data_IF_007085282199
#
_entry.id   IF_007085282199
#
_cell.length_a   1.000
_cell.length_b   1.000
_cell.length_c   1.000
_cell.angle_alpha   90.00
_cell.angle_beta   90.00
_cell.angle_gamma   90.00
#
_symmetry.space_group_name_H-M   'P 1'
#
loop_
_entity.id
_entity.type
_entity.pdbx_description
1 polymer ?
#
# COMPACT_ATOMS: atom_id res chain seq x y z
N UNK A 1 -5.36 20.06 17.13
CA UNK A 1 -6.25 18.41 17.79
C UNK A 1 -6.37 19.14 19.15
N UNK A 2 -7.58 18.21 19.49
CA UNK A 2 -7.86 18.18 21.01
C UNK A 2 -7.84 16.47 21.47
N UNK A 3 -7.05 16.38 22.67
CA UNK A 3 -6.88 15.39 23.56
C UNK A 3 -7.41 15.51 24.74
N UNK A 4 -9.27 14.83 24.81
CA UNK A 4 -9.23 14.26 26.47
C UNK A 4 -8.57 13.68 27.10
N UNK A 5 -8.16 13.92 27.91
CA UNK A 5 -7.56 12.45 29.07
C UNK A 5 -8.82 13.10 30.44
N UNK A 6 -9.09 12.06 31.42
CA UNK A 6 -9.80 12.42 32.73
C UNK A 6 -9.56 13.69 32.81
N UNK A 7 -10.22 14.76 33.03
CA UNK A 7 -9.99 15.62 33.64
C UNK A 7 -9.22 17.20 33.45
N UNK A 8 -8.82 17.08 31.95
CA UNK A 8 -7.88 18.15 31.13
C UNK A 8 -8.24 18.00 29.50
N UNK A 9 -8.32 19.39 29.17
CA UNK A 9 -8.22 19.54 27.66
C UNK A 9 -6.99 19.75 27.00
N UNK A 10 -6.07 19.24 26.19
CA UNK A 10 -5.23 19.63 25.49
C UNK A 10 -5.37 19.98 24.06
N UNK A 11 -5.42 21.58 23.60
CA UNK A 11 -5.25 22.15 22.46
C UNK A 11 -3.93 22.64 21.65
N UNK A 12 -3.94 22.09 20.49
CA UNK A 12 -3.10 22.25 19.80
C UNK A 12 -3.63 23.20 18.48
N UNK A 13 -2.74 24.56 18.25
CA UNK A 13 -3.51 25.08 17.33
C UNK A 13 -1.76 25.39 16.04
N UNK A 14 -1.91 25.29 14.87
CA UNK A 14 -0.35 25.62 14.23
C UNK A 14 0.24 26.60 14.32
N UNK A 15 1.48 26.69 14.95
CA UNK A 15 2.20 27.67 15.22
C UNK A 15 2.41 28.33 16.22
N UNK A 16 1.39 27.24 17.48
CA UNK A 16 1.57 28.11 18.84
C UNK A 16 1.90 26.68 19.93
N UNK A 17 2.17 26.98 21.17
CA UNK A 17 2.36 26.47 22.35
C UNK A 17 0.80 25.84 22.49
N UNK A 18 1.17 23.95 23.20
CA UNK A 18 0.00 23.54 23.80
C UNK A 18 0.00 23.77 25.07
N UNK A 19 -1.74 24.52 24.79
CA UNK A 19 -2.21 24.92 26.35
C UNK A 19 -3.14 23.89 27.06
N UNK A 20 -2.73 23.86 28.47
CA UNK A 20 -3.95 22.36 29.29
C UNK A 20 -4.80 23.18 30.03
N UNK A 21 -6.16 22.78 30.09
CA UNK A 21 -6.90 23.65 30.84
C UNK A 21 -7.88 22.38 31.40
N UNK A 22 -8.11 23.08 32.61
CA UNK A 22 -9.19 21.85 33.58
C UNK A 22 -10.41 21.75 32.59
N UNK A 23 -10.69 20.45 32.86
CA UNK A 23 -12.41 20.15 32.64
C UNK A 23 -13.56 20.36 33.78
N UNK A 24 -13.06 22.07 33.94
CA UNK A 24 -14.35 22.55 34.94
C UNK A 24 -14.42 23.93 34.33
N UNK A 25 -14.54 24.31 33.19
CA UNK A 25 -15.25 25.30 32.74
C UNK A 25 -14.35 26.59 33.72
N UNK A 26 -13.35 26.81 34.29
CA UNK A 26 -12.45 28.13 34.41
C UNK A 26 -11.18 28.10 33.77
N UNK A 27 -10.71 29.24 33.21
CA UNK A 27 -9.56 29.19 32.23
C UNK A 27 -8.12 29.25 33.37
N UNK A 28 -8.45 28.32 34.16
CA UNK A 28 -7.00 28.11 35.28
C UNK A 28 -5.96 27.56 34.40
N UNK A 29 -4.97 27.90 34.18
CA UNK A 29 -3.96 27.18 33.26
C UNK A 29 -3.35 26.17 34.53
N UNK A 30 -3.44 25.11 35.31
CA UNK A 30 -2.96 24.19 35.74
C UNK A 30 -1.42 23.99 35.63
N UNK A 31 -0.49 24.66 36.94
CA UNK A 31 1.11 24.78 36.15
C UNK A 31 1.40 22.65 36.58
N UNK A 32 2.59 22.32 35.33
CA UNK A 32 3.11 20.74 35.45
C UNK A 32 3.04 20.48 36.58
N UNK A 33 3.72 21.12 37.65
CA UNK A 33 4.31 20.47 38.89
C UNK A 33 3.02 20.00 40.00
N UNK A 34 1.62 20.67 39.27
CA UNK A 34 0.37 20.09 40.23
C UNK A 34 -0.32 18.73 39.43
N UNK A 35 0.33 18.27 38.56
CA UNK A 35 -0.24 17.20 38.25
C UNK A 35 -0.07 15.88 38.54
N UNK A 36 -0.79 15.16 38.61
CA UNK A 36 -0.44 13.30 39.41
C UNK A 36 0.60 12.51 38.25
N UNK A 37 1.09 12.04 39.12
CA UNK A 37 2.56 11.42 38.18
C UNK A 37 2.30 10.44 36.73
N UNK A 38 0.73 9.54 37.09
CA UNK A 38 0.56 9.12 36.13
C UNK A 38 0.36 9.53 35.19
N UNK A 39 -0.26 10.66 34.83
CA UNK A 39 -0.30 11.78 33.82
C UNK A 39 0.79 12.52 33.47
N UNK A 40 1.79 12.74 33.78
CA UNK A 40 3.05 12.88 32.92
C UNK A 40 3.52 11.89 32.72
N UNK A 41 3.93 10.34 32.93
CA UNK A 41 3.95 9.79 32.17
C UNK A 41 3.56 9.40 31.00
N UNK A 42 2.35 9.68 30.74
CA UNK A 42 1.80 9.55 29.14
C UNK A 42 1.74 11.15 28.42
N UNK A 43 2.91 12.05 29.13
CA UNK A 43 2.80 13.00 28.48
C UNK A 43 4.69 12.86 27.41
N UNK A 44 4.19 13.26 26.36
CA UNK A 44 5.75 12.80 25.80
C UNK A 44 6.71 13.96 25.47
N UNK A 45 6.68 14.71 26.30
CA UNK A 45 7.83 16.16 26.83
C UNK A 45 8.39 15.82 28.23
N UNK A 46 9.35 16.42 28.58
CA UNK A 46 9.82 17.00 29.80
C UNK A 46 9.68 18.54 30.01
N UNK A 47 9.24 19.07 30.93
CA UNK A 47 9.47 20.43 30.87
C UNK A 47 10.06 20.99 31.87
N UNK A 48 10.78 22.53 31.17
CA UNK A 48 12.31 22.66 31.92
C UNK A 48 11.65 24.05 31.94
N UNK A 49 11.13 24.66 32.83
CA UNK A 49 11.18 26.05 32.97
C UNK A 49 9.69 26.71 32.87
N UNK A 50 9.42 27.63 33.46
CA UNK A 50 8.24 28.80 33.56
C UNK A 50 8.42 30.09 33.53
N UNK A 51 7.86 30.61 32.89
CA UNK A 51 7.82 32.13 32.42
C UNK A 51 6.86 32.95 32.76
N UNK A 52 6.80 34.53 32.88
CA UNK A 52 5.26 34.73 32.74
C UNK A 52 4.86 36.01 32.20
N UNK A 53 4.10 35.60 30.87
CA UNK A 53 3.95 36.78 30.17
C UNK A 53 3.62 38.14 30.96
N UNK A 54 3.51 39.15 29.88
CA UNK A 54 3.32 40.46 30.19
C UNK A 54 1.87 40.56 30.81
N UNK A 55 1.19 40.20 30.70
CA UNK A 55 0.25 39.89 31.35
C UNK A 55 -0.44 38.99 32.31
N UNK A 56 0.16 38.73 33.36
CA UNK A 56 0.54 37.66 33.90
C UNK A 56 -0.24 35.84 33.96
N UNK A 57 0.29 36.15 32.64
CA UNK A 57 -0.14 34.31 32.50
C UNK A 57 1.20 33.59 32.53
N UNK A 58 1.79 32.44 32.94
CA UNK A 58 2.47 31.79 33.04
C UNK A 58 2.31 30.92 31.64
N UNK A 59 3.53 31.00 31.18
CA UNK A 59 4.07 30.22 29.71
C UNK A 59 4.94 29.32 30.68
N UNK A 60 4.40 28.24 29.97
CA UNK A 60 5.53 26.50 30.30
C UNK A 60 6.75 26.84 29.10
N UNK A 61 7.65 27.54 29.26
CA UNK A 61 8.54 26.93 27.83
C UNK A 61 9.64 25.70 28.33
N UNK A 62 9.52 24.92 27.36
CA UNK A 62 11.22 23.74 28.07
C UNK A 62 10.75 22.68 26.94
N UNK A 63 10.84 22.03 25.62
CA UNK A 63 10.82 21.27 24.67
C UNK A 63 12.19 21.09 25.13
N UNK A 64 12.81 19.89 25.98
CA UNK A 64 13.62 18.77 26.09
C UNK A 64 12.42 17.54 25.89
N UNK A 65 12.87 17.42 24.84
CA UNK A 65 12.20 15.29 24.27
C UNK A 65 13.29 14.93 25.31
N UNK A 66 12.52 14.06 26.21
CA UNK A 66 14.08 12.48 26.73
C UNK A 66 13.39 11.75 26.02
N UNK A 67 13.15 11.84 24.22
CA UNK A 67 12.64 10.97 23.23
C UNK A 67 12.18 11.87 22.41
N UNK A 68 12.94 12.48 21.04
CA UNK A 68 12.49 12.93 19.93
C UNK A 68 13.64 12.90 19.08
N UNK A 69 14.17 12.87 18.47
CA UNK A 69 13.15 12.68 16.77
C UNK A 69 13.47 10.99 16.35
N UNK A 70 12.33 10.48 16.10
CA UNK A 70 12.12 9.78 15.02
C UNK A 70 10.53 9.41 14.74
N UNK A 71 9.94 10.11 15.34
CA UNK A 71 8.57 9.86 14.18
C UNK A 71 8.52 10.08 13.07
N UNK A 72 9.02 8.60 12.54
CA UNK A 72 8.88 8.78 11.18
C UNK A 72 7.19 8.83 11.30
N UNK A 73 6.77 9.65 10.63
CA UNK A 73 5.55 9.61 9.56
C UNK A 73 6.40 8.43 8.83
N UNK A 74 5.37 7.08 8.89
CA UNK A 74 6.34 6.17 7.92
C UNK A 74 5.61 6.44 6.65
N UNK A 75 6.27 7.50 6.00
CA UNK A 75 6.95 7.17 4.87
C UNK A 75 7.99 5.66 4.76
N UNK A 76 7.91 5.06 4.02
CA UNK A 76 8.27 3.87 3.94
C UNK A 76 10.06 3.87 3.66
N UNK A 77 10.87 4.28 4.42
CA UNK A 77 12.22 4.59 4.38
C UNK A 77 12.99 4.06 3.10
N UNK A 78 13.34 5.27 3.17
CA UNK A 78 14.09 5.90 1.95
C UNK A 78 15.60 4.85 1.68
N UNK A 79 15.56 3.80 2.11
CA UNK A 79 16.61 2.93 1.54
C UNK A 79 16.12 2.47 0.09
N UNK A 80 17.22 3.01 -0.83
CA UNK A 80 16.88 2.83 -2.19
C UNK A 80 16.09 1.69 -2.71
N UNK A 81 14.47 2.48 -2.87
CA UNK A 81 13.20 1.43 -3.36
C UNK A 81 13.48 1.51 -4.16
N UNK A 82 14.12 0.03 -5.06
CA UNK A 82 14.33 -0.24 -6.23
C UNK A 82 13.02 -0.07 -6.96
N UNK A 83 13.25 1.08 -7.97
CA UNK A 83 12.05 1.60 -8.52
C UNK A 83 12.02 0.21 -9.82
N UNK A 84 10.86 -0.01 -10.56
CA UNK A 84 10.59 -0.27 -11.68
C UNK A 84 9.60 0.51 -12.61
N UNK A 85 10.29 1.45 -13.00
CA UNK A 85 9.29 2.32 -13.75
C UNK A 85 8.81 1.78 -14.82
N UNK A 86 8.95 1.00 -15.72
CA UNK A 86 8.60 0.28 -16.47
C UNK A 86 7.30 -0.87 -16.58
N UNK A 87 7.00 -1.06 -14.69
CA UNK A 87 5.66 -1.86 -14.28
C UNK A 87 4.63 -0.89 -13.99
N UNK A 88 3.68 -1.66 -14.44
CA UNK A 88 2.20 -0.83 -13.88
C UNK A 88 1.12 -2.25 -13.52
N UNK A 89 0.87 -1.02 -12.25
CA UNK A 89 0.29 -2.44 -11.14
C UNK A 89 -1.34 -1.61 -11.47
N UNK A 90 -1.92 -2.86 -11.46
CA UNK A 90 -3.24 -2.33 -12.12
C UNK A 90 -4.19 -3.51 -11.04
N UNK A 91 -4.96 -2.78 -10.03
CA UNK A 91 -6.00 -3.00 -9.04
C UNK A 91 -7.48 -2.98 -9.21
N UNK A 92 -7.82 -4.26 -8.46
CA UNK A 92 -9.47 -3.15 -8.86
C UNK A 92 -10.56 -4.40 -8.23
N UNK A 93 -11.90 -4.28 -7.89
CA UNK A 93 -12.47 -5.39 -7.69
C UNK A 93 -12.67 -6.20 -8.55
N UNK A 94 -13.55 -7.05 -8.11
CA UNK A 94 -14.28 -8.30 -8.83
C UNK A 94 -15.06 -7.68 -9.84
N UNK A 95 -14.73 -7.96 -11.60
CA UNK A 95 -15.62 -7.45 -12.51
C UNK A 95 -15.54 -5.99 -12.65
N UNK A 96 -15.06 -5.38 -12.14
CA UNK A 96 -14.14 -3.61 -12.53
C UNK A 96 -13.77 -3.68 -13.91
N UNK A 97 -13.14 -4.53 -14.67
CA UNK A 97 -12.91 -4.17 -16.16
C UNK A 97 -11.20 -4.15 -16.08
N UNK A 98 -10.48 -4.67 -14.77
CA UNK A 98 -9.15 -4.41 -15.26
C UNK A 98 -8.42 -5.37 -15.78
N UNK A 99 -8.86 -6.94 -16.23
CA UNK A 99 -8.01 -7.58 -16.88
C UNK A 99 -8.04 -6.59 -18.63
N UNK A 100 -9.54 -6.32 -19.04
CA UNK A 100 -9.68 -5.24 -19.91
C UNK A 100 -8.79 -4.46 -19.73
N UNK A 101 -9.03 -3.56 -19.40
CA UNK A 101 -7.97 -2.51 -19.37
C UNK A 101 -6.17 -3.11 -19.14
N UNK A 102 -5.52 -4.29 -18.78
CA UNK A 102 -4.81 -4.16 -18.60
C UNK A 102 -4.13 -5.09 -20.40
N UNK A 103 -5.26 -5.42 -20.97
CA UNK A 103 -4.87 -6.14 -22.03
C UNK A 103 -4.64 -5.27 -23.08
N UNK A 104 -5.84 -4.09 -23.13
CA UNK A 104 -5.96 -2.52 -23.85
C UNK A 104 -4.57 -2.13 -23.97
N UNK A 105 -3.62 -2.15 -22.71
CA UNK A 105 -2.77 -1.17 -22.19
C UNK A 105 -1.16 -2.01 -22.89
N UNK A 106 -1.34 -3.27 -23.16
CA UNK A 106 -0.10 -4.12 -23.54
C UNK A 106 -0.25 -4.32 -24.85
N UNK A 107 -1.64 -4.54 -25.46
CA UNK A 107 -2.20 -4.35 -27.11
C UNK A 107 -1.33 -2.97 -27.75
N UNK A 108 -1.30 -2.08 -26.94
CA UNK A 108 -0.69 -0.80 -27.79
C UNK A 108 0.41 -0.77 -27.61
N UNK A 109 0.85 -1.42 -27.11
CA UNK A 109 2.90 -1.64 -27.71
C UNK A 109 3.14 -2.70 -29.23
N UNK A 110 4.14 -2.76 -29.90
CA UNK A 110 4.48 -4.12 -30.37
C UNK A 110 4.23 -5.55 -30.19
N UNK A 111 3.69 -6.23 -31.24
CA UNK A 111 4.03 -7.83 -30.83
C UNK A 111 5.50 -8.69 -30.61
N UNK A 112 5.74 -9.22 -30.13
CA UNK A 112 4.88 -9.99 -29.70
C UNK A 112 5.12 -9.99 -27.96
N UNK A 113 3.71 -9.98 -27.54
CA UNK A 113 3.29 -10.39 -25.84
C UNK A 113 3.65 -11.54 -25.19
N UNK A 114 4.21 -11.25 -24.15
CA UNK A 114 3.65 -12.81 -23.45
C UNK A 114 2.58 -12.14 -22.47
N UNK A 115 1.48 -13.60 -21.70
CA UNK A 115 0.27 -13.62 -20.79
C UNK A 115 1.11 -14.30 -20.03
N UNK A 116 1.23 -14.59 -19.07
CA UNK A 116 1.90 -15.03 -17.26
C UNK A 116 0.44 -15.46 -17.09
N UNK A 117 -0.19 -16.85 -17.24
CA UNK A 117 -1.25 -16.63 -16.60
C UNK A 117 -1.24 -18.17 -15.10
N UNK A 118 -1.61 -17.11 -13.92
CA UNK A 118 -1.28 -17.41 -12.47
C UNK A 118 -2.19 -18.70 -11.55
N UNK A 119 -3.47 -18.55 -12.49
CA UNK A 119 -4.86 -19.17 -12.32
C UNK A 119 -4.44 -20.83 -12.37
N UNK A 120 -5.15 -21.45 -11.69
CA UNK A 120 -5.35 -23.07 -11.64
C UNK A 120 -6.79 -23.46 -11.57
N UNK A 121 -7.10 -23.94 -12.77
CA UNK A 121 -8.77 -24.66 -13.51
C UNK A 121 -8.69 -25.61 -12.00
N UNK A 122 -9.73 -25.39 -10.93
CA UNK A 122 -10.03 -26.11 -9.88
C UNK A 122 -10.69 -27.01 -10.29
N UNK A 123 -12.00 -25.74 -10.69
CA UNK A 123 -13.40 -26.09 -11.51
C UNK A 123 -13.90 -25.95 -12.12
N UNK A 124 -14.85 -26.20 -12.96
CA UNK A 124 -15.41 -26.49 -14.33
C UNK A 124 -15.93 -24.82 -15.04
N UNK A 125 -16.17 -24.31 -13.36
CA UNK A 125 -17.01 -22.39 -14.07
C UNK A 125 -15.55 -21.83 -14.88
N UNK A 126 -14.18 -21.71 -13.56
CA UNK A 126 -12.38 -21.51 -13.95
C UNK A 126 -12.19 -21.90 -15.51
N UNK A 127 -12.60 -23.10 -15.90
CA UNK A 127 -11.97 -23.51 -16.85
C UNK A 127 -12.79 -23.11 -18.14
N UNK A 128 -13.68 -22.90 -18.28
CA UNK A 128 -14.55 -22.31 -19.28
C UNK A 128 -14.21 -20.58 -19.32
N UNK A 129 -14.29 -19.88 -18.26
CA UNK A 129 -13.76 -18.50 -18.12
C UNK A 129 -12.28 -18.62 -18.77
N UNK A 130 -11.60 -19.05 -18.22
CA UNK A 130 -9.82 -19.28 -19.09
C UNK A 130 -10.06 -19.64 -20.54
N UNK A 131 -10.93 -20.68 -21.01
CA UNK A 131 -10.69 -20.53 -22.42
C UNK A 131 -11.41 -19.51 -23.56
N UNK A 132 -12.89 -19.31 -22.49
CA UNK A 132 -13.22 -17.89 -23.07
C UNK A 132 -12.48 -16.76 -23.45
N UNK A 133 -11.63 -16.32 -22.18
CA UNK A 133 -10.54 -15.66 -21.95
C UNK A 133 -9.28 -15.52 -23.27
N UNK A 134 -9.12 -16.90 -23.25
CA UNK A 134 -7.77 -17.63 -24.72
C UNK A 134 -8.46 -16.81 -25.51
N UNK A 135 -9.37 -17.78 -25.72
CA UNK A 135 -10.48 -17.56 -27.39
C UNK A 135 -10.46 -15.94 -27.77
N UNK A 136 -10.82 -14.74 -26.69
CA UNK A 136 -10.88 -13.42 -27.09
C UNK A 136 -9.74 -12.64 -27.27
N UNK A 137 -8.34 -13.23 -27.38
CA UNK A 137 -7.56 -13.13 -27.14
C UNK A 137 -6.92 -12.90 -28.91
N UNK A 138 -6.58 -11.64 -29.34
CA UNK A 138 -6.16 -11.09 -30.64
C UNK A 138 -4.82 -11.78 -30.98
N UNK A 139 -4.35 -12.14 -32.21
CA UNK A 139 -2.85 -12.68 -32.61
C UNK A 139 -1.77 -11.93 -32.35
N UNK A 140 -0.95 -12.89 -31.30
CA UNK A 140 0.65 -12.20 -31.10
C UNK A 140 0.62 -12.24 -29.74
N UNK A 141 0.01 -13.10 -29.05
CA UNK A 141 0.12 -13.30 -27.44
C UNK A 141 0.66 -15.00 -27.38
N UNK A 142 1.85 -14.78 -26.40
CA UNK A 142 1.85 -16.09 -26.04
C UNK A 142 1.54 -16.22 -24.73
N UNK A 143 1.16 -17.42 -24.24
CA UNK A 143 0.74 -17.90 -23.16
C UNK A 143 1.52 -18.44 -22.45
N UNK A 144 2.32 -18.47 -20.84
CA UNK A 144 2.85 -19.32 -20.14
C UNK A 144 2.23 -18.87 -19.03
N UNK A 145 1.65 -20.83 -18.24
CA UNK A 145 1.16 -21.44 -17.11
C UNK A 145 2.82 -21.18 -16.18
N UNK A 146 2.41 -20.20 -15.05
CA UNK A 146 3.08 -20.46 -13.98
C UNK A 146 2.29 -20.11 -12.58
N UNK A 147 1.84 -20.86 -11.93
CA UNK A 147 0.85 -20.67 -10.99
C UNK A 147 1.35 -20.27 -9.43
N UNK A 148 3.05 -20.88 -9.68
CA UNK A 148 3.84 -20.65 -8.38
C UNK A 148 4.74 -19.84 -8.50
N UNK A 149 6.06 -20.06 -9.70
CA UNK A 149 6.77 -19.72 -10.17
C UNK A 149 7.17 -18.31 -11.38
N UNK A 150 6.33 -17.53 -11.30
CA UNK A 150 6.21 -16.28 -12.02
C UNK A 150 7.15 -15.68 -11.75
N UNK A 151 8.63 -15.60 -10.89
CA UNK A 151 9.54 -15.24 -10.97
C UNK A 151 10.39 -15.05 -12.16
N UNK A 152 10.66 -16.88 -12.47
CA UNK A 152 11.51 -17.83 -13.32
C UNK A 152 10.08 -16.95 -15.28
N UNK A 153 9.12 -17.00 -15.31
CA UNK A 153 8.34 -16.92 -16.33
C UNK A 153 8.75 -15.17 -16.78
N UNK A 154 8.57 -14.54 -15.74
CA UNK A 154 9.15 -13.05 -15.73
C UNK A 154 10.74 -12.74 -16.61
N UNK A 155 11.31 -13.67 -16.03
CA UNK A 155 13.05 -13.38 -16.52
C UNK A 155 12.79 -14.48 -17.65
N UNK A 156 12.86 -15.04 -18.16
CA UNK A 156 13.08 -16.07 -19.73
C UNK A 156 12.97 -14.95 -20.83
N UNK A 157 12.15 -13.98 -20.98
CA UNK A 157 12.23 -12.84 -21.70
C UNK A 157 12.04 -11.76 -21.33
N UNK A 158 12.98 -10.97 -20.62
CA UNK A 158 13.30 -9.86 -20.07
C UNK A 158 12.62 -8.54 -20.71
N UNK A 159 12.74 -8.66 -22.33
CA UNK A 159 12.54 -7.89 -23.19
C UNK A 159 11.55 -7.57 -23.94
N UNK A 160 10.42 -8.66 -23.75
CA UNK A 160 8.97 -8.41 -23.98
C UNK A 160 8.38 -7.76 -22.97
N UNK A 161 7.15 -7.28 -23.65
CA UNK A 161 6.32 -6.38 -23.15
C UNK A 161 5.32 -8.05 -22.27
N UNK A 162 5.01 -7.78 -21.24
CA UNK A 162 4.23 -8.90 -20.51
C UNK A 162 2.94 -8.30 -19.70
N UNK A 163 1.72 -9.24 -19.95
CA UNK A 163 0.72 -9.41 -18.76
C UNK A 163 0.47 -10.18 -17.21
N UNK A 164 0.76 -10.02 -16.52
CA UNK A 164 0.63 -11.14 -15.16
C UNK A 164 -0.99 -10.78 -14.58
N UNK A 165 -1.79 -12.01 -15.04
CA UNK A 165 -3.32 -11.74 -14.68
C UNK A 165 -3.23 -13.33 -13.51
N UNK A 166 -4.08 -13.24 -12.60
CA UNK A 166 -3.49 -12.39 -11.20
C UNK A 166 -2.51 -12.56 -10.06
N UNK A 167 -1.89 -11.28 -9.69
CA UNK A 167 -1.07 -11.84 -8.70
C UNK A 167 -1.85 -12.21 -7.52
N UNK A 168 -2.98 -11.88 -7.13
CA UNK A 168 -3.79 -12.26 -6.07
C UNK A 168 -4.39 -13.93 -6.02
N UNK A 169 -4.43 -14.52 -7.52
CA UNK A 169 -4.43 -16.16 -7.72
C UNK A 169 -3.26 -16.45 -7.44
N UNK A 170 -1.73 -16.07 -7.66
CA UNK A 170 -0.48 -16.40 -7.40
C UNK A 170 -0.48 -16.80 -6.12
N UNK A 171 -0.72 -15.47 -5.20
CA UNK A 171 -0.46 -15.54 -3.25
C UNK A 171 -1.94 -16.85 -3.23
N UNK A 172 -3.23 -16.72 -3.71
CA UNK A 172 -4.15 -18.30 -3.49
C UNK A 172 -3.21 -19.52 -3.31
N UNK A 173 -2.46 -19.47 -4.22
CA UNK A 173 -2.22 -20.70 -5.06
C UNK A 173 -0.85 -21.08 -3.55
N UNK A 174 0.06 -20.30 -3.81
CA UNK A 174 1.65 -19.65 -2.40
C UNK A 174 0.65 -20.62 -1.46
N UNK A 175 -0.57 -19.53 -0.63
CA UNK A 175 -0.84 -20.14 0.79
C UNK A 175 -1.46 -21.41 0.78
N UNK A 176 -2.45 -21.55 0.07
CA UNK A 176 -2.90 -23.21 0.01
C UNK A 176 -1.75 -24.33 -0.27
N UNK A 177 -0.57 -23.82 -1.02
CA UNK A 177 0.29 -24.66 -1.24
C UNK A 177 1.45 -24.86 -0.18
N UNK A 178 1.12 -24.24 0.96
CA UNK A 178 2.17 -23.53 2.32
C UNK A 178 3.22 -23.39 2.06
N UNK A 179 3.45 -22.21 1.08
CA UNK A 179 4.93 -21.67 0.10
C UNK A 179 5.33 -20.78 0.92
N UNK A 180 6.96 -20.55 1.02
CA UNK A 180 7.36 -19.43 2.03
C UNK A 180 6.55 -18.10 0.74
N UNK A 181 6.07 -17.20 1.41
CA UNK A 181 5.74 -16.05 1.00
C UNK A 181 6.54 -14.84 0.66
N UNK A 182 7.38 -14.73 1.93
CA UNK A 182 7.96 -13.83 2.09
C UNK A 182 9.44 -14.00 0.76
N UNK A 183 10.01 -15.43 0.50
CA UNK A 183 11.16 -16.00 -0.22
C UNK A 183 10.27 -15.64 -1.47
N UNK A 184 9.06 -15.91 -2.12
CA UNK A 184 8.20 -15.91 -3.35
C UNK A 184 8.28 -14.19 -3.56
N UNK A 185 7.87 -13.49 -2.77
CA UNK A 185 7.87 -12.27 -2.85
C UNK A 185 9.34 -11.50 -3.44
N UNK A 186 9.70 -12.06 -2.57
CA UNK A 186 11.46 -11.31 -2.70
C UNK A 186 12.30 -11.39 -4.28
N UNK A 187 11.92 -13.37 -4.33
CA UNK A 187 11.67 -13.33 -6.30
C UNK A 187 11.08 -12.81 -7.03
N UNK A 188 9.86 -12.80 -6.58
CA UNK A 188 9.01 -11.65 -7.71
C UNK A 188 9.56 -10.40 -7.94
N UNK A 189 9.96 -9.34 -6.70
CA UNK A 189 10.78 -8.14 -6.80
C UNK A 189 11.90 -8.38 -7.45
N UNK A 190 13.00 -9.41 -7.76
CA UNK A 190 14.47 -9.57 -7.81
C UNK A 190 13.74 -9.58 -9.79
N UNK A 191 13.08 -10.41 -9.84
CA UNK A 191 12.41 -10.73 -11.30
C UNK A 191 12.33 -9.02 -12.17
N UNK A 192 11.36 -8.41 -11.34
CA UNK A 192 10.97 -7.45 -11.58
C UNK A 192 12.19 -6.38 -11.89
N UNK A 193 12.96 -5.86 -11.22
CA UNK A 193 14.25 -5.27 -11.03
C UNK A 193 15.27 -5.66 -12.68
N UNK A 194 14.82 -6.73 -12.97
CA UNK A 194 15.65 -7.65 -13.70
C UNK A 194 15.37 -7.01 -15.36
N UNK A 195 13.91 -6.75 -15.63
CA UNK A 195 13.44 -6.28 -16.44
C UNK A 195 13.51 -4.73 -16.83
N UNK A 196 13.17 -4.65 -18.01
CA UNK A 196 13.59 -3.14 -18.69
C UNK A 196 12.07 -3.31 -19.29
N UNK A 197 11.41 -4.60 -20.05
CA UNK A 197 10.04 -4.01 -20.82
C UNK A 197 8.89 -4.06 -19.88
N UNK A 198 7.99 -3.01 -20.67
CA UNK A 198 6.90 -2.93 -20.10
C UNK A 198 6.24 -4.39 -19.39
N UNK A 199 5.79 -3.85 -18.59
CA UNK A 199 5.57 -5.29 -17.34
C UNK A 199 3.89 -4.89 -16.48
N UNK A 200 3.15 -5.27 -16.96
CA UNK A 200 1.65 -5.04 -16.58
C UNK A 200 1.51 -6.04 -15.59
N UNK A 201 1.07 -5.66 -14.39
CA UNK A 201 0.88 -6.93 -12.98
C UNK A 201 -0.69 -6.27 -12.68
N UNK A 202 -1.86 -7.73 -12.39
CA UNK A 202 -2.66 -7.80 -12.22
C UNK A 202 -2.84 -7.86 -10.77
N UNK A 203 -3.65 -7.54 -10.07
CA UNK A 203 -4.09 -7.97 -8.75
C UNK A 203 -5.75 -7.45 -8.43
N UNK A 204 -6.25 -8.06 -7.18
CA UNK A 204 -7.94 -7.72 -6.62
C UNK A 204 -7.13 -6.87 -5.55
N UNK A 205 -8.15 -5.51 -5.62
CA UNK A 205 -8.44 -5.23 -4.17
C UNK A 205 -9.07 -5.80 -3.63
N UNK A 206 -9.27 -6.12 -2.44
CA UNK A 206 -9.73 -7.07 -1.08
C UNK A 206 -9.79 -6.77 0.02
N UNK A 207 -9.54 -5.77 0.59
CA UNK A 207 -9.59 -4.78 1.65
C UNK A 207 -10.35 -3.87 1.86
N UNK A 208 -11.02 -3.56 1.13
CA UNK A 208 -12.32 -2.44 1.55
C UNK A 208 -13.80 -3.09 1.92
N UNK A 209 -13.65 -4.06 2.67
CA UNK A 209 -14.94 -4.79 2.92
C UNK A 209 -14.87 -5.03 4.14
N UNK A 210 -15.74 -6.03 4.97
CA UNK A 210 -15.74 -6.57 5.98
C UNK A 210 -14.74 -7.35 6.07
N UNK A 211 -14.17 -7.73 7.45
CA UNK A 211 -13.19 -8.36 8.05
C UNK A 211 -14.13 -10.17 8.28
N UNK A 212 -13.16 -10.92 7.20
CA UNK A 212 -14.18 -12.84 6.80
C UNK A 212 -13.54 -12.99 8.41
N UNK A 213 -14.72 -13.33 8.85
CA UNK A 213 -14.76 -14.69 10.16
C UNK A 213 -13.83 -16.04 10.00
N UNK A 214 -13.60 -16.19 8.50
CA UNK A 214 -12.80 -17.10 8.30
C UNK A 214 -11.08 -16.91 8.58
N UNK A 215 -9.84 -17.29 9.03
CA UNK A 215 -9.16 -17.47 9.47
C UNK A 215 -8.24 -17.30 8.29
N UNK A 216 -8.36 -17.87 7.41
CA UNK A 216 -7.56 -18.47 5.81
C UNK A 216 -7.88 -17.09 5.56
N UNK A 217 -9.48 -16.92 5.11
CA UNK A 217 -9.79 -15.51 4.17
C UNK A 217 -8.97 -14.28 4.65
N UNK A 218 -8.73 -14.02 6.46
CA UNK A 218 -8.11 -13.07 6.98
C UNK A 218 -6.64 -13.09 6.36
N UNK A 219 -6.27 -14.08 6.65
CA UNK A 219 -4.62 -13.94 6.22
C UNK A 219 -4.89 -13.54 4.83
N UNK A 220 -5.58 -14.29 3.82
CA UNK A 220 -5.37 -13.97 2.43
C UNK A 220 -5.59 -12.43 1.93
N UNK A 221 -6.67 -11.76 2.46
CA UNK A 221 -6.96 -10.48 2.76
C UNK A 221 -5.57 -9.70 3.25
N UNK A 222 -4.87 -9.87 4.19
CA UNK A 222 -3.56 -9.24 4.70
C UNK A 222 -2.54 -9.12 4.21
N UNK A 223 -2.43 -10.64 3.64
CA UNK A 223 -1.20 -10.94 2.70
C UNK A 223 -1.11 -10.47 0.88
N UNK A 224 -2.31 -10.44 0.56
CA UNK A 224 -2.92 -9.49 -0.42
C UNK A 224 -2.61 -8.21 -0.44
N UNK A 225 -2.74 -7.21 0.68
CA UNK A 225 -2.61 -6.07 1.03
C UNK A 225 -1.65 -5.73 0.75
N UNK A 226 -0.71 -6.51 1.44
CA UNK A 226 0.53 -6.47 1.79
C UNK A 226 1.83 -6.69 0.39
N UNK A 227 1.34 -7.46 -0.55
CA UNK A 227 1.75 -7.87 -1.62
C UNK A 227 1.47 -6.30 -2.78
N UNK A 228 0.57 -6.09 -2.87
CA UNK A 228 -0.39 -4.81 -3.16
C UNK A 228 0.48 -3.74 -2.96
N UNK A 229 0.95 -3.53 -1.59
CA UNK A 229 1.39 -2.16 -0.84
C UNK A 229 2.95 -2.19 -1.85
N UNK A 230 3.89 -3.50 -1.39
CA UNK A 230 5.05 -3.63 -2.21
C UNK A 230 5.06 -3.58 -3.62
N UNK A 231 4.31 -4.04 -4.51
CA UNK A 231 4.29 -4.00 -5.89
C UNK A 231 4.19 -2.62 -6.08
N UNK A 232 2.84 -1.95 -5.58
CA UNK A 232 3.11 -0.43 -6.00
C UNK A 232 3.91 0.52 -5.24
N UNK A 233 5.10 0.32 -4.35
CA UNK A 233 5.94 1.05 -3.73
C UNK A 233 6.88 1.04 -4.87
N UNK A 234 7.72 -0.27 -5.80
CA UNK A 234 8.06 -0.12 -7.03
C UNK A 234 7.68 0.36 -8.13
N UNK A 235 6.33 -0.20 -8.27
CA UNK A 235 6.15 0.14 -9.87
C UNK A 235 5.76 2.00 -10.30
N UNK A 236 6.41 1.97 -11.24
CA UNK A 236 6.22 3.28 -12.37
C UNK A 236 4.68 3.88 -12.18
N UNK A 237 3.96 2.96 -12.51
CA UNK A 237 2.56 3.37 -12.52
C UNK A 237 1.53 2.83 -11.52
N UNK A 238 0.42 3.04 -10.39
CA UNK A 238 -0.38 2.23 -10.53
C UNK A 238 -1.33 2.88 -10.36
N UNK A 239 -2.77 1.49 -11.34
CA UNK A 239 -4.03 2.24 -11.46
C UNK A 239 -4.90 1.57 -10.62
N UNK A 240 -6.30 2.29 -9.84
CA UNK A 240 -7.23 1.44 -9.39
C UNK A 240 -8.55 1.25 -10.59
N UNK A 241 -8.85 0.08 -11.09
CA UNK A 241 -9.96 0.33 -11.77
C UNK A 241 -11.29 -0.19 -11.09
N UNK A 242 -12.22 1.07 -11.30
CA UNK A 242 -13.59 0.72 -11.27
C UNK A 242 -14.44 1.01 -11.68
N UNK A 243 -15.70 0.24 -11.91
CA UNK A 243 -16.44 0.11 -13.20
C UNK A 243 -16.23 0.70 -14.45
N UNK A 244 -15.63 0.05 -14.79
CA UNK A 244 -14.30 0.14 -16.19
C UNK A 244 -13.60 1.20 -16.19
N UNK A 245 -14.10 2.15 -15.33
CA UNK A 245 -12.92 3.68 -15.16
C UNK A 245 -11.64 3.33 -14.25
N UNK A 246 -10.46 4.14 -15.16
CA UNK A 246 -9.19 3.60 -14.49
C UNK A 246 -8.58 5.38 -13.97
N UNK A 247 -8.51 5.03 -12.36
CA UNK A 247 -8.15 6.47 -11.49
C UNK A 247 -6.41 5.83 -11.30
N UNK A 248 -5.76 7.07 -11.64
CA UNK A 248 -4.59 6.73 -11.54
C UNK A 248 -4.35 7.13 -9.75
N UNK A 249 -3.48 6.09 -9.48
CA UNK A 249 -2.95 6.34 -8.08
C UNK A 249 -1.32 6.88 -7.93
N UNK A 250 -0.53 6.18 -8.76
CA UNK A 250 0.73 6.90 -8.85
C UNK A 250 0.77 6.98 -10.52
N UNK A 251 1.46 8.12 -10.65
CA UNK A 251 2.29 8.11 -12.13
C UNK A 251 3.53 8.34 -12.10
N UNK A 252 4.34 8.16 -13.49
CA UNK A 252 5.91 8.55 -13.07
C UNK A 252 5.92 10.09 -13.18
N UNK A 253 6.77 10.39 -13.04
CA UNK A 253 7.35 12.30 -12.48
C UNK A 253 7.43 12.40 -13.57
N UNK A 254 7.10 13.81 -14.26
CA UNK A 254 6.88 14.01 -15.68
C UNK A 254 5.66 14.14 -16.57
N UNK A 255 4.93 12.93 -16.55
CA UNK A 255 3.95 12.94 -17.18
C UNK A 255 1.96 13.77 -16.93
N UNK A 256 2.34 14.88 -18.18
CA UNK A 256 0.66 15.68 -18.25
C UNK A 256 0.18 14.89 -18.67
N UNK A 257 -1.09 14.77 -18.05
CA UNK A 257 -2.58 14.02 -18.91
C UNK A 257 -2.69 14.20 -20.24
N UNK A 258 -2.25 14.37 -21.51
CA UNK A 258 -2.54 14.47 -22.61
C UNK A 258 -3.08 13.36 -23.57
#
# INVERSE_FOLDING_TARGET
MAIRCSGFILRSRPGKILSAYSCGGSRDIAQPTDWPAHVLDRVPFSFSGTEIDPHGKTIVQGFRSRRLMKSNMIMPNAAATTRWPHATLIIGGARSGKSRHAEALITSLPSPWRYIATAQAFDAEMRTRIEAHRAARVAGWETVEAPLDIATALIEHPARPVLVDCLTLWLSNLILGEHDLPAAMEALENALARRSACTILVANEVGLGIVPDNALARRFRDEAGLLNQRIAAGAGRVLLIAAGCALPLKQPEGGSLR
#
